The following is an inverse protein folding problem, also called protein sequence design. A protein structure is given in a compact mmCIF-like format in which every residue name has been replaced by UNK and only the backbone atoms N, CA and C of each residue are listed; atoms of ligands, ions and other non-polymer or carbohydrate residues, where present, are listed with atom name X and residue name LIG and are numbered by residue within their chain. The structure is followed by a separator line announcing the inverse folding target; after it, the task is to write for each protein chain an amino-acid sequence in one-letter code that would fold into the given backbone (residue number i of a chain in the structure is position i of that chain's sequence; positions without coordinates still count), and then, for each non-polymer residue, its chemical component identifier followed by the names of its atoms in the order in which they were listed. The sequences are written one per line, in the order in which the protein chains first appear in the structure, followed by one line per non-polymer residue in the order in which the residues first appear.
data_IF_898620102045
#
_entry.id   IF_898620102045
#
_cell.length_a   1.000
_cell.length_b   1.000
_cell.length_c   1.000
_cell.angle_alpha   90.00
_cell.angle_beta   90.00
_cell.angle_gamma   90.00
#
_symmetry.space_group_name_H-M   'P 1'
#
loop_
_entity.id
_entity.type
_entity.pdbx_description
1 polymer ?
#
# COMPACT_ATOMS: atom_id res chain seq x y z
N UNK A 1 10.33 23.78 1.87
CA UNK A 1 8.82 24.08 1.76
C UNK A 1 8.42 23.38 0.28
N UNK A 2 7.65 23.12 0.18
CA UNK A 2 6.26 23.17 -0.59
C UNK A 2 5.14 23.39 -0.47
N UNK A 3 4.28 23.60 -1.53
CA UNK A 3 2.95 24.05 -1.47
C UNK A 3 2.16 24.55 -3.18
N UNK A 4 1.16 24.04 -2.84
CA UNK A 4 0.49 23.95 -4.82
C UNK A 4 -0.50 25.03 -4.34
N UNK A 5 -0.72 26.07 -3.05
CA UNK A 5 -1.71 26.64 -3.01
C UNK A 5 -0.73 28.29 -2.64
N UNK A 6 -0.65 29.16 -3.51
CA UNK A 6 0.72 30.31 -3.31
C UNK A 6 0.29 31.17 -2.62
N UNK A 7 -0.80 31.28 -1.91
CA UNK A 7 -1.71 32.01 -0.71
C UNK A 7 -1.39 31.38 1.09
N UNK A 8 -0.80 30.57 0.92
CA UNK A 8 -0.30 29.69 2.29
C UNK A 8 1.37 30.17 2.44
N UNK A 9 1.48 30.87 1.52
CA UNK A 9 3.37 31.37 2.01
C UNK A 9 3.67 32.99 1.96
N UNK A 10 3.88 33.50 3.02
CA UNK A 10 4.30 34.42 3.16
C UNK A 10 5.67 34.95 2.29
N UNK A 11 5.86 35.35 0.84
CA UNK A 11 6.71 35.74 0.15
C UNK A 11 7.87 36.24 0.71
N UNK A 12 7.66 37.38 1.76
CA UNK A 12 8.71 37.54 2.55
C UNK A 12 9.47 36.49 3.38
N UNK A 13 9.36 35.73 3.49
CA UNK A 13 9.77 34.16 4.38
C UNK A 13 10.61 33.83 2.99
N UNK A 14 9.90 33.65 1.84
CA UNK A 14 11.17 33.69 0.82
C UNK A 14 12.48 34.16 0.97
N UNK A 15 12.58 35.42 0.94
CA UNK A 15 13.91 35.86 1.55
C UNK A 15 14.94 35.72 1.93
N UNK A 16 14.74 34.68 3.20
CA UNK A 16 15.29 33.84 4.19
C UNK A 16 16.16 32.96 3.19
N UNK A 17 15.28 32.27 1.66
CA UNK A 17 16.10 30.94 1.31
C UNK A 17 16.61 31.11 0.31
N UNK A 18 17.51 30.05 0.62
CA UNK A 18 18.78 30.24 -0.29
C UNK A 18 18.49 29.68 -2.06
N UNK A 19 17.51 29.07 -1.79
CA UNK A 19 17.12 27.91 -3.35
C UNK A 19 15.82 27.97 -2.83
N UNK A 20 15.15 28.66 -4.33
CA UNK A 20 13.69 28.69 -4.88
C UNK A 20 13.40 27.87 -6.10
N UNK A 21 12.79 27.20 -5.84
CA UNK A 21 11.75 26.23 -7.19
C UNK A 21 10.50 26.94 -7.54
N UNK A 22 10.47 27.42 -8.76
CA UNK A 22 8.90 28.51 -9.17
C UNK A 22 8.16 27.39 -10.45
N UNK A 23 7.34 26.74 -10.24
CA UNK A 23 6.58 26.37 -10.61
C UNK A 23 5.33 27.06 -11.64
N UNK A 24 4.69 26.62 -12.85
CA UNK A 24 4.01 27.90 -13.64
C UNK A 24 2.30 28.36 -12.78
N UNK A 25 2.76 29.10 -12.18
CA UNK A 25 1.49 29.77 -11.59
C UNK A 25 0.19 30.38 -12.53
N UNK A 26 -1.07 29.66 -12.24
CA UNK A 26 -2.40 30.06 -13.12
C UNK A 26 -2.72 31.95 -13.06
N UNK A 27 -2.82 32.39 -11.70
CA UNK A 27 -3.61 33.36 -11.48
C UNK A 27 -2.51 34.78 -11.87
N UNK A 28 -2.73 35.79 -12.69
CA UNK A 28 -1.78 36.96 -12.45
C UNK A 28 -1.34 37.92 -11.57
N UNK A 29 -2.75 37.73 -10.08
CA UNK A 29 -2.59 38.05 -8.75
C UNK A 29 -1.53 36.79 -8.30
N UNK A 30 -1.21 35.78 -8.32
CA UNK A 30 -0.06 35.23 -7.52
C UNK A 30 1.16 35.53 -8.04
N UNK A 31 1.11 35.58 -9.88
CA UNK A 31 2.30 36.19 -10.06
C UNK A 31 2.65 37.40 -9.63
N UNK A 32 1.78 38.32 -8.99
CA UNK A 32 2.75 39.55 -9.12
C UNK A 32 2.66 39.60 -7.54
N UNK A 33 2.01 39.06 -6.63
CA UNK A 33 2.20 39.14 -5.29
C UNK A 33 3.74 37.96 -4.66
N UNK A 34 4.00 37.43 -5.60
CA UNK A 34 5.15 36.50 -5.87
C UNK A 34 6.69 37.51 -6.53
N UNK A 35 6.27 37.98 -7.47
CA UNK A 35 6.69 39.08 -8.01
C UNK A 35 7.71 40.38 -6.88
N UNK A 36 6.36 40.97 -5.81
CA UNK A 36 6.47 41.76 -4.99
C UNK A 36 8.05 41.05 -4.02
N UNK A 37 7.13 40.07 -3.63
CA UNK A 37 8.30 39.51 -2.12
C UNK A 37 9.74 38.93 -2.84
N UNK A 38 9.89 38.59 -4.11
CA UNK A 38 10.70 38.55 -4.78
C UNK A 38 11.79 40.05 -4.86
N UNK A 39 11.03 41.08 -5.64
CA UNK A 39 12.18 41.85 -5.07
C UNK A 39 12.28 42.70 -3.96
N UNK A 40 12.02 42.51 -3.06
CA UNK A 40 12.22 42.65 -1.71
C UNK A 40 13.61 42.14 -0.96
N UNK A 41 13.24 40.72 -1.35
CA UNK A 41 14.32 39.55 -1.40
C UNK A 41 15.55 39.65 -1.95
N UNK A 42 15.55 40.08 -3.48
CA UNK A 42 17.03 40.60 -4.16
C UNK A 42 17.24 42.14 -3.30
N UNK A 43 16.30 43.08 -3.21
CA UNK A 43 17.26 44.29 -2.95
C UNK A 43 18.11 43.68 -1.53
N UNK A 44 17.75 42.89 -0.43
CA UNK A 44 17.92 42.70 0.54
C UNK A 44 20.02 42.28 0.43
N UNK A 45 19.78 41.02 -0.58
CA UNK A 45 20.86 40.61 -1.47
C UNK A 45 21.50 41.31 -1.99
N UNK A 46 21.88 42.01 -2.37
CA UNK A 46 22.16 43.36 -3.30
C UNK A 46 22.00 42.98 -5.05
N UNK A 47 21.33 42.64 -5.61
CA UNK A 47 21.02 42.03 -6.90
C UNK A 47 20.19 42.41 -7.69
N UNK A 48 20.75 42.48 -9.03
CA UNK A 48 19.40 43.02 -10.00
C UNK A 48 18.50 41.80 -10.48
N UNK A 49 17.04 42.28 -9.78
CA UNK A 49 16.02 41.73 -10.17
C UNK A 49 14.94 42.31 -11.81
N UNK A 50 15.07 41.38 -12.34
CA UNK A 50 14.50 41.75 -13.61
C UNK A 50 12.96 41.57 -13.24
N UNK A 51 11.43 42.24 -12.72
CA UNK A 51 10.82 41.37 -12.37
C UNK A 51 9.56 40.86 -14.04
N UNK A 52 10.37 42.10 -15.12
CA UNK A 52 9.52 42.13 -16.40
C UNK A 52 10.33 40.57 -16.99
N UNK A 53 11.18 40.28 -16.95
CA UNK A 53 11.93 39.11 -17.56
C UNK A 53 11.59 37.53 -16.23
N UNK A 54 11.38 37.50 -15.24
CA UNK A 54 10.84 36.76 -14.65
C UNK A 54 9.89 36.30 -15.03
N UNK A 55 8.75 37.41 -15.20
CA UNK A 55 7.16 37.45 -15.48
C UNK A 55 7.14 36.46 -16.74
N UNK A 56 8.06 37.18 -17.67
CA UNK A 56 7.71 36.27 -18.99
C UNK A 56 8.42 34.96 -19.45
N UNK A 57 9.08 34.31 -18.10
CA UNK A 57 9.56 33.24 -18.31
C UNK A 57 8.70 31.85 -17.38
N UNK A 58 8.12 33.12 -16.19
CA UNK A 58 6.70 32.40 -15.33
C UNK A 58 5.37 32.21 -16.22
N UNK A 59 5.27 32.47 -17.20
CA UNK A 59 3.89 32.04 -18.11
C UNK A 59 4.50 31.69 -19.21
N UNK A 60 5.34 31.08 -19.47
CA UNK A 60 5.64 30.58 -20.70
C UNK A 60 6.40 29.09 -19.97
N UNK A 61 6.13 28.54 -18.66
CA UNK A 61 6.31 27.49 -18.05
C UNK A 61 6.27 26.34 -18.29
N UNK A 62 6.27 25.03 -19.43
CA UNK A 62 5.87 23.94 -19.78
C UNK A 62 5.67 22.62 -18.02
N UNK A 63 4.59 22.06 -18.56
CA UNK A 63 4.50 21.15 -17.35
C UNK A 63 6.09 20.55 -16.99
N UNK A 64 5.82 20.19 -15.20
CA UNK A 64 7.18 20.10 -14.59
C UNK A 64 8.81 21.06 -14.83
N UNK A 65 8.36 21.96 -15.83
CA UNK A 65 9.47 22.90 -15.50
C UNK A 65 9.33 23.93 -14.55
N UNK A 66 10.49 24.30 -13.92
CA UNK A 66 10.62 25.40 -12.97
C UNK A 66 11.56 26.31 -12.92
N UNK A 67 11.20 27.22 -12.81
CA UNK A 67 11.89 28.78 -12.38
C UNK A 67 12.72 28.28 -10.98
N UNK A 68 14.40 28.24 -11.21
CA UNK A 68 14.85 27.89 -10.14
C UNK A 68 15.93 29.12 -9.87
N UNK A 69 15.72 29.89 -8.72
CA UNK A 69 16.72 30.38 -8.00
C UNK A 69 17.51 30.30 -7.05
N UNK A 70 18.99 30.59 -6.91
CA UNK A 70 19.50 30.23 -6.25
C UNK A 70 20.61 31.40 -5.99
N UNK A 71 20.74 31.90 -4.76
CA UNK A 71 21.96 32.51 -3.70
C UNK A 71 22.97 32.85 -4.57
N UNK A 72 23.71 31.93 -4.89
CA UNK A 72 24.83 31.06 -5.11
C UNK A 72 25.10 31.66 -6.34
N UNK A 73 23.98 31.46 -7.20
CA UNK A 73 24.01 32.02 -8.86
C UNK A 73 24.04 33.04 -9.26
N UNK A 74 23.94 33.94 -10.28
CA UNK A 74 24.08 35.15 -10.70
C UNK A 74 22.74 35.71 -11.39
N UNK A 75 22.31 34.33 -12.46
CA UNK A 75 20.62 34.76 -12.97
C UNK A 75 19.85 33.77 -12.76
N UNK A 76 18.89 33.51 -12.34
CA UNK A 76 17.07 32.40 -12.98
C UNK A 76 17.66 31.68 -13.36
N UNK A 77 17.39 30.15 -13.68
CA UNK A 77 17.83 29.34 -14.36
C UNK A 77 16.58 28.47 -14.42
N UNK A 78 16.12 28.35 -16.14
CA UNK A 78 15.38 26.53 -16.17
C UNK A 78 15.50 25.38 -15.37
N UNK A 79 14.97 24.80 -14.11
CA UNK A 79 15.59 23.69 -14.12
C UNK A 79 14.29 22.41 -14.63
N UNK A 80 14.92 21.92 -15.72
CA UNK A 80 14.29 20.46 -16.58
C UNK A 80 14.46 19.25 -15.16
N UNK A 81 13.14 18.81 -15.11
CA UNK A 81 12.74 17.49 -14.55
C UNK A 81 13.27 16.76 -15.36
N UNK A 82 14.78 15.87 -15.09
CA UNK A 82 14.92 14.86 -16.24
C UNK A 82 13.91 13.50 -15.54
N UNK A 83 13.96 12.74 -14.45
CA UNK A 83 13.36 11.70 -13.80
C UNK A 83 12.66 12.26 -12.37
N UNK A 84 11.17 12.32 -12.06
CA UNK A 84 11.09 12.78 -10.88
C UNK A 84 11.34 11.05 -10.02
N UNK A 85 12.42 10.51 -9.57
CA UNK A 85 12.56 9.83 -8.70
C UNK A 85 11.86 10.23 -7.43
N UNK A 86 11.33 9.11 -6.81
CA UNK A 86 10.39 9.37 -5.55
C UNK A 86 11.49 8.18 -5.24
N UNK A 87 13.05 8.31 -4.65
CA UNK A 87 13.62 7.41 -3.90
C UNK A 87 12.92 7.49 -2.91
N UNK A 88 12.33 8.41 -2.08
CA UNK A 88 11.45 8.39 -1.12
C UNK A 88 9.87 7.57 -1.27
N UNK A 89 9.80 6.22 -1.02
CA UNK A 89 8.43 5.66 -1.19
C UNK A 89 7.44 6.59 -0.16
N UNK A 90 6.67 7.68 -1.00
CA UNK A 90 6.22 8.66 0.04
C UNK A 90 5.58 8.80 1.40
N UNK A 91 4.68 9.15 2.13
CA UNK A 91 4.17 8.69 3.27
C UNK A 91 4.06 7.28 3.49
N UNK A 92 5.73 7.17 3.84
CA UNK A 92 5.53 5.00 4.49
C UNK A 92 4.14 5.31 5.13
N UNK A 93 3.38 3.58 5.02
CA UNK A 93 2.57 3.05 5.72
C UNK A 93 3.14 2.79 7.31
N UNK A 94 2.02 2.69 7.87
CA UNK A 94 3.25 2.01 9.28
C UNK A 94 3.78 0.65 9.44
N UNK A 95 2.78 -0.39 8.08
CA UNK A 95 3.81 -1.86 7.99
C UNK A 95 5.21 -0.77 7.13
N UNK A 96 5.47 -0.26 6.85
CA UNK A 96 6.65 0.30 5.75
C UNK A 96 7.56 0.30 6.91
N UNK A 97 6.64 1.77 7.47
CA UNK A 97 7.74 2.12 8.78
C UNK A 97 8.41 1.29 9.81
N UNK A 98 7.59 0.17 10.12
CA UNK A 98 8.34 -1.34 10.84
C UNK A 98 9.12 -1.82 10.16
N UNK A 99 8.84 -2.11 8.93
CA UNK A 99 10.01 -2.29 8.20
C UNK A 99 11.10 -1.99 8.02
N UNK A 100 11.09 -0.82 7.84
CA UNK A 100 12.55 0.31 7.89
C UNK A 100 13.03 0.41 8.95
N UNK A 101 12.35 0.38 10.21
CA UNK A 101 13.05 0.46 11.45
C UNK A 101 13.72 -1.31 12.01
N UNK A 102 12.94 -1.99 11.61
CA UNK A 102 13.64 -3.51 12.08
C UNK A 102 14.72 -3.88 12.39
N UNK A 103 15.79 -3.86 11.52
CA UNK A 103 17.54 -3.55 11.55
C UNK A 103 17.72 -2.73 12.62
N UNK A 104 17.15 -1.41 12.73
CA UNK A 104 17.68 -0.41 13.91
C UNK A 104 17.11 -1.25 15.03
N UNK A 105 15.95 -1.18 15.46
CA UNK A 105 15.84 -1.67 16.16
C UNK A 105 16.18 -3.03 16.77
N UNK A 106 16.53 -3.95 16.09
CA UNK A 106 17.37 -5.51 15.90
C UNK A 106 19.06 -5.08 16.81
N UNK A 107 19.22 -3.62 16.36
CA UNK A 107 20.77 -3.46 16.84
C UNK A 107 20.75 -2.24 17.78
N UNK A 108 19.65 -1.74 18.06
CA UNK A 108 19.49 -0.96 19.31
C UNK A 108 19.24 -2.25 20.13
N UNK A 109 19.17 -3.21 20.31
CA UNK A 109 19.02 -4.03 20.62
C UNK A 109 20.10 -5.40 21.45
N UNK A 110 21.32 -5.33 20.90
CA UNK A 110 22.87 -5.42 20.36
C UNK A 110 23.95 -4.82 21.13
N UNK A 111 23.51 -3.69 21.60
CA UNK A 111 24.76 -2.42 22.09
C UNK A 111 23.85 -1.81 23.42
N UNK A 112 23.41 -2.67 24.39
CA UNK A 112 23.02 -2.30 25.88
C UNK A 112 22.93 -3.80 26.47
N UNK A 113 24.08 -4.31 26.95
CA UNK A 113 24.00 -4.74 28.60
C UNK A 113 25.58 -4.26 28.67
N UNK A 114 25.72 -3.53 30.03
CA UNK A 114 26.05 -3.96 31.27
C UNK A 114 24.77 -3.90 32.11
N UNK A 115 25.11 -4.81 33.04
CA UNK A 115 24.73 -5.35 34.43
C UNK A 115 24.29 -4.00 35.49
N UNK A 116 23.45 -3.74 36.43
CA UNK A 116 23.37 -3.23 37.66
C UNK A 116 22.99 -1.88 38.06
N UNK A 117 21.71 -1.26 37.89
CA UNK A 117 21.29 -0.76 39.54
C UNK A 117 19.63 0.06 38.29
N UNK A 118 18.56 -0.94 39.00
CA UNK A 118 18.11 -0.60 40.19
C UNK A 118 17.32 1.09 39.98
N UNK A 119 15.74 0.97 39.69
CA UNK A 119 15.01 1.20 40.29
C UNK A 119 14.28 2.87 39.27
N UNK A 120 12.88 2.48 38.69
CA UNK A 120 11.68 2.85 38.93
C UNK A 120 10.88 2.45 37.80
N UNK A 121 10.05 1.34 38.51
CA UNK A 121 8.76 1.47 38.94
C UNK A 121 7.76 1.61 37.13
N UNK A 122 7.15 0.29 36.28
CA UNK A 122 6.03 -0.71 37.25
C UNK A 122 6.42 -2.16 37.43
N UNK A 123 6.21 -2.60 38.58
CA UNK A 123 5.45 -3.96 38.97
C UNK A 123 4.19 -3.80 38.05
N UNK A 124 4.22 -4.79 37.11
CA UNK A 124 2.98 -5.33 36.80
C UNK A 124 2.59 -6.58 37.51
N UNK A 125 2.02 -6.63 38.15
CA UNK A 125 1.68 -7.77 39.08
C UNK A 125 1.30 -8.86 38.25
N UNK A 126 2.47 -9.96 38.99
CA UNK A 126 1.89 -11.30 38.65
C UNK A 126 2.19 -12.54 39.47
N UNK A 127 0.68 -13.07 39.23
CA UNK A 127 0.10 -13.81 40.34
C UNK A 127 0.59 -15.61 39.51
N UNK A 128 0.92 -16.54 40.54
CA UNK A 128 1.05 -17.24 40.35
C UNK A 128 -0.40 -18.20 40.89
N UNK A 129 -1.41 -17.78 41.14
CA UNK A 129 -2.81 -18.45 41.50
C UNK A 129 -3.45 -17.96 40.09
N UNK A 130 -4.23 -19.10 39.55
CA UNK A 130 -5.23 -18.69 37.91
C UNK A 130 -5.94 -17.85 38.21
N UNK A 131 -5.94 -16.97 37.36
CA UNK A 131 -6.86 -15.83 37.39
C UNK A 131 -8.68 -16.45 37.48
N UNK A 132 -9.13 -15.71 38.40
CA UNK A 132 -10.70 -15.98 39.18
C UNK A 132 -11.61 -15.76 37.80
N UNK A 133 -12.33 -16.78 36.78
CA UNK A 133 -13.44 -16.55 36.16
C UNK A 133 -14.63 -16.76 36.39
N UNK A 134 -15.49 -15.92 35.79
CA UNK A 134 -17.25 -16.52 36.40
C UNK A 134 -17.40 -17.97 35.04
N UNK A 135 -18.62 -18.57 36.19
CA UNK A 135 -19.01 -19.46 35.13
C UNK A 135 -18.99 -19.61 33.92
N UNK A 136 -18.58 -20.19 32.89
CA UNK A 136 -18.68 -20.20 31.84
C UNK A 136 -18.12 -19.03 30.54
N UNK A 137 -17.07 -19.04 31.11
CA UNK A 137 -16.16 -18.05 30.39
C UNK A 137 -14.78 -19.20 30.06
N UNK A 138 -15.07 -19.77 29.20
CA UNK A 138 -13.81 -20.96 28.75
C UNK A 138 -12.33 -20.12 28.54
N UNK A 139 -11.06 -20.59 29.88
CA UNK A 139 -10.07 -20.18 29.80
C UNK A 139 -8.80 -21.50 28.93
N UNK A 140 -8.04 -20.95 28.02
CA UNK A 140 -7.40 -22.03 27.48
C UNK A 140 -6.00 -21.62 27.42
N UNK A 141 -4.81 -22.31 27.22
CA UNK A 141 -2.97 -22.01 27.47
C UNK A 141 -2.74 -22.38 25.84
N UNK A 142 -1.86 -21.80 25.35
CA UNK A 142 -1.22 -21.85 24.24
C UNK A 142 0.35 -22.42 24.80
N UNK A 143 0.43 -23.48 24.03
CA UNK A 143 1.26 -24.47 24.48
C UNK A 143 2.51 -23.99 23.47
N UNK A 144 3.50 -23.48 23.95
CA UNK A 144 4.91 -22.84 23.52
C UNK A 144 5.91 -23.58 24.01
N UNK A 145 5.61 -25.20 24.11
CA UNK A 145 6.91 -26.09 24.02
C UNK A 145 7.81 -25.99 25.47
N UNK A 146 7.40 -25.02 26.52
CA UNK A 146 7.85 -25.00 27.90
C UNK A 146 7.12 -25.33 29.11
N UNK A 147 7.98 -26.84 29.70
CA UNK A 147 7.38 -27.15 30.61
C UNK A 147 7.32 -26.99 32.03
N UNK A 148 8.18 -25.97 32.26
CA UNK A 148 7.90 -24.77 33.46
C UNK A 148 8.51 -23.55 33.24
N UNK A 149 7.85 -22.69 34.59
CA UNK A 149 7.99 -21.20 34.38
C UNK A 149 7.71 -20.36 33.17
N UNK A 150 6.55 -20.87 32.62
CA UNK A 150 5.84 -20.31 31.71
C UNK A 150 5.53 -18.67 31.91
N UNK A 151 5.65 -17.59 31.42
CA UNK A 151 4.65 -16.47 31.78
C UNK A 151 3.58 -16.40 31.04
N UNK A 152 1.95 -16.16 31.38
CA UNK A 152 0.72 -15.79 30.32
C UNK A 152 0.74 -14.50 30.47
N UNK A 153 0.06 -13.79 29.36
CA UNK A 153 -0.51 -12.74 29.35
C UNK A 153 -2.20 -13.06 28.74
N UNK A 154 -3.03 -12.23 29.36
CA UNK A 154 -4.37 -12.44 28.60
C UNK A 154 -4.75 -11.93 27.57
N UNK A 155 -5.12 -12.82 26.77
CA UNK A 155 -5.93 -12.42 25.52
C UNK A 155 -6.77 -13.05 24.97
N UNK A 156 -7.57 -12.98 23.72
CA UNK A 156 -9.01 -13.29 23.85
C UNK A 156 -8.28 -14.24 22.18
N UNK A 157 -8.78 -15.45 22.53
CA UNK A 157 -9.13 -15.78 21.30
C UNK A 157 -10.37 -16.27 20.49
N UNK A 158 -10.25 -16.15 19.29
CA UNK A 158 -11.30 -16.30 18.38
C UNK A 158 -11.08 -17.28 17.28
N UNK A 159 -12.09 -18.24 16.51
CA UNK A 159 -11.80 -19.08 15.63
C UNK A 159 -12.77 -18.57 14.37
N UNK A 160 -12.50 -18.08 13.69
CA UNK A 160 -13.44 -17.69 12.46
C UNK A 160 -13.65 -18.52 11.00
N UNK A 161 -15.00 -18.67 10.56
CA UNK A 161 -14.63 -19.07 9.11
C UNK A 161 -15.44 -18.33 7.86
N UNK A 162 -14.48 -17.67 7.26
CA UNK A 162 -14.87 -16.54 6.13
C UNK A 162 -15.70 -17.37 5.17
N UNK A 163 -16.39 -16.95 4.76
CA UNK A 163 -17.07 -17.47 3.06
C UNK A 163 -17.27 -16.65 2.23
N UNK A 164 -16.24 -16.76 0.82
CA UNK A 164 -16.35 -15.85 0.21
C UNK A 164 -16.84 -16.35 -0.90
N UNK A 165 -17.80 -15.57 -1.25
CA UNK A 165 -18.85 -16.20 -2.73
C UNK A 165 -19.50 -15.29 -3.46
N UNK A 166 -18.91 -15.23 -4.90
CA UNK A 166 -19.53 -14.91 -5.85
C UNK A 166 -19.48 -15.18 -7.68
N UNK A 167 -20.72 -15.62 -7.42
CA UNK A 167 -21.25 -16.50 -9.08
C UNK A 167 -20.69 -16.32 -10.01
N UNK A 168 -20.85 -14.96 -10.10
CA UNK A 168 -20.02 -13.71 -11.68
C UNK A 168 -18.53 -14.51 -12.20
N UNK A 169 -17.85 -14.62 -11.11
CA UNK A 169 -16.31 -14.40 -10.90
C UNK A 169 -15.97 -15.95 -10.01
N UNK A 170 -17.09 -16.89 -10.15
CA UNK A 170 -16.60 -18.34 -10.05
C UNK A 170 -16.32 -18.69 -8.17
N UNK A 171 -16.26 -17.82 -7.83
CA UNK A 171 -15.43 -17.91 -6.31
C UNK A 171 -16.57 -18.27 -5.04
N UNK A 172 -16.13 -19.36 -4.87
CA UNK A 172 -16.70 -20.25 -3.73
C UNK A 172 -15.59 -20.50 -2.56
N UNK A 173 -15.56 -20.42 -1.50
CA UNK A 173 -13.88 -20.41 -0.61
C UNK A 173 -14.22 -20.15 0.73
N UNK A 174 -14.16 -21.21 1.52
CA UNK A 174 -13.89 -20.98 2.66
C UNK A 174 -12.13 -21.03 3.04
N UNK A 175 -12.15 -20.15 4.05
CA UNK A 175 -11.12 -19.58 4.68
C UNK A 175 -11.26 -19.46 6.27
N UNK A 176 -10.07 -20.43 6.67
CA UNK A 176 -10.19 -19.94 8.11
C UNK A 176 -9.32 -19.13 8.52
N UNK A 177 -9.41 -18.20 9.81
CA UNK A 177 -8.79 -17.36 10.50
C UNK A 177 -8.38 -17.55 11.93
N UNK A 178 -7.67 -17.71 12.79
CA UNK A 178 -7.27 -17.64 14.09
C UNK A 178 -6.89 -16.62 14.07
N UNK A 179 -7.79 -15.86 15.54
CA UNK A 179 -7.68 -14.79 15.74
C UNK A 179 -7.06 -14.63 17.36
N UNK A 180 -6.46 -13.97 17.79
CA UNK A 180 -5.66 -13.61 18.76
C UNK A 180 -5.39 -12.21 19.04
N UNK A 181 -5.88 -11.53 20.05
CA UNK A 181 -5.99 -9.90 20.46
C UNK A 181 -6.10 -10.32 21.69
N UNK A 182 -4.57 -8.96 22.43
CA UNK A 182 -3.94 -9.23 23.21
C UNK A 182 -4.81 -8.22 24.39
N UNK A 183 -5.09 -8.53 25.68
CA UNK A 183 -6.00 -7.99 26.16
C UNK A 183 -5.11 -6.74 27.04
N UNK A 184 -4.79 -5.69 27.41
CA UNK A 184 -3.45 -4.58 28.12
C UNK A 184 -4.40 -4.73 29.59
N UNK A 185 -3.76 -4.44 30.60
CA UNK A 185 -3.83 -4.47 31.54
C UNK A 185 -5.51 -2.91 31.87
N UNK A 186 -6.31 -3.04 32.49
CA UNK A 186 -7.23 -2.51 32.91
C UNK A 186 -8.42 -2.27 31.58
N UNK A 187 -8.08 -2.98 30.46
CA UNK A 187 -8.50 -2.50 28.94
C UNK A 187 -10.08 -2.69 29.16
N UNK A 188 -10.99 -1.67 28.44
CA UNK A 188 -12.68 -2.03 28.89
C UNK A 188 -12.63 -2.66 27.73
N UNK A 189 -12.13 -3.03 26.61
CA UNK A 189 -12.73 -3.57 24.85
C UNK A 189 -11.19 -4.43 24.14
N UNK A 190 -11.54 -5.52 23.94
CA UNK A 190 -10.34 -5.19 23.00
C UNK A 190 -9.74 -4.74 21.86
N UNK A 191 -8.41 -3.96 21.60
CA UNK A 191 -8.13 -3.55 20.74
C UNK A 191 -7.93 -4.62 19.11
N UNK A 192 -8.63 -3.98 18.33
CA UNK A 192 -8.73 -4.63 17.07
C UNK A 192 -7.44 -4.41 16.37
N UNK A 193 -7.17 -3.45 16.67
CA UNK A 193 -5.94 -2.65 15.68
C UNK A 193 -4.35 -3.50 15.92
N UNK A 194 -5.02 -3.95 17.17
CA UNK A 194 -3.24 -4.72 17.80
C UNK A 194 -3.37 -6.41 17.71
N UNK A 195 -4.13 -7.05 16.53
CA UNK A 195 -4.96 -8.11 17.10
C UNK A 195 -3.41 -9.03 16.28
N UNK A 196 -3.18 -10.11 16.23
CA UNK A 196 -2.38 -10.99 15.59
C UNK A 196 -3.72 -12.18 14.36
N UNK A 197 -3.62 -12.34 13.33
CA UNK A 197 -4.08 -13.54 12.36
C UNK A 197 -3.27 -14.10 12.19
N UNK A 198 -3.37 -15.00 12.42
CA UNK A 198 -2.58 -16.46 11.92
C UNK A 198 -4.05 -17.46 10.67
N UNK A 199 -3.44 -18.12 9.70
CA UNK A 199 -3.95 -19.21 9.41
C UNK A 199 -3.40 -20.73 10.03
N UNK A 200 -2.42 -20.56 10.92
CA UNK A 200 -2.27 -21.53 11.69
C UNK A 200 -3.23 -21.57 12.86
N UNK A 201 -3.47 -23.50 13.47
CA UNK A 201 -4.69 -23.05 14.24
C UNK A 201 -3.24 -23.51 15.59
N UNK A 202 -3.59 -22.75 16.59
CA UNK A 202 -2.97 -22.69 18.26
C UNK A 202 -3.39 -24.11 18.43
N UNK A 203 -2.23 -24.39 19.41
CA UNK A 203 -2.22 -25.58 20.36
C UNK A 203 -2.90 -25.33 21.45
N UNK A 204 -3.60 -25.33 21.63
CA UNK A 204 -4.82 -25.28 23.19
C UNK A 204 -4.62 -25.77 24.33
N UNK A 205 -4.28 -25.65 25.55
CA UNK A 205 -4.31 -27.04 26.17
C UNK A 205 -5.62 -26.10 27.53
N UNK A 206 -5.94 -27.26 28.07
CA UNK A 206 -6.79 -26.69 29.30
C UNK A 206 -6.04 -26.54 31.01
N UNK A 207 -4.87 -26.91 30.72
CA UNK A 207 -4.01 -26.87 31.95
C UNK A 207 -2.90 -25.71 31.78
N UNK A 208 -2.36 -24.76 32.18
CA UNK A 208 -1.04 -24.12 31.88
C UNK A 208 -0.01 -24.83 32.68
N UNK A 209 1.30 -25.02 32.19
CA UNK A 209 2.42 -25.12 32.51
C UNK A 209 2.61 -25.09 33.86
N UNK A 210 3.47 -26.22 34.71
CA UNK A 210 4.33 -25.86 35.87
C UNK A 210 4.99 -24.65 36.44
N UNK A 211 4.60 -24.11 37.50
CA UNK A 211 4.73 -22.80 37.89
C UNK A 211 4.85 -21.54 37.07
N UNK A 212 3.58 -21.51 36.41
CA UNK A 212 3.55 -20.55 35.53
C UNK A 212 2.72 -19.55 36.18
N UNK A 213 3.49 -18.28 35.58
CA UNK A 213 3.12 -16.57 35.99
C UNK A 213 1.48 -16.27 35.45
N UNK A 214 1.11 -15.26 35.73
CA UNK A 214 0.02 -15.36 34.75
C UNK A 214 -0.18 -13.64 34.85
N UNK A 215 -0.64 -12.85 33.89
CA UNK A 215 -0.70 -11.42 33.83
C UNK A 215 -1.93 -11.17 34.60
N UNK A 216 -2.33 -9.89 35.00
CA UNK A 216 -3.75 -9.43 35.51
C UNK A 216 -4.79 -9.80 33.91
N UNK A 217 -6.29 -10.41 34.66
CA UNK A 217 -6.73 -10.10 33.25
C UNK A 217 -8.26 -9.11 33.45
N UNK A 218 -8.34 -8.60 32.56
CA UNK A 218 -8.84 -7.32 32.86
C UNK A 218 -10.65 -7.64 33.09
N UNK A 219 -11.17 -6.91 34.20
CA UNK A 219 -12.50 -7.35 34.51
C UNK A 219 -13.60 -7.67 33.47
N UNK A 220 -12.80 -7.13 32.40
CA UNK A 220 -14.22 -6.77 31.36
C UNK A 220 -14.14 -8.52 31.00
N UNK A 221 -13.37 -9.12 30.50
CA UNK A 221 -12.68 -10.82 29.62
C UNK A 221 -13.04 -11.51 31.05
N UNK A 222 -13.60 -11.01 32.16
CA UNK A 222 -13.95 -12.36 33.32
C UNK A 222 -15.32 -12.82 33.15
N UNK A 223 -16.33 -11.57 32.26
CA UNK A 223 -17.52 -11.68 32.17
C UNK A 223 -18.27 -12.33 30.60
N UNK A 224 -19.33 -13.24 31.21
CA UNK A 224 -19.68 -13.73 30.21
C UNK A 224 -20.56 -12.82 28.92
N UNK A 225 -20.85 -11.74 29.68
CA UNK A 225 -21.96 -10.96 28.79
C UNK A 225 -21.31 -10.14 27.83
N UNK A 226 -19.42 -9.67 27.89
CA UNK A 226 -18.92 -8.72 27.10
C UNK A 226 -18.71 -9.76 25.95
N UNK A 227 -18.91 -11.30 25.80
CA UNK A 227 -18.51 -12.14 24.45
C UNK A 227 -19.14 -11.42 23.13
N UNK A 228 -20.73 -12.20 23.66
CA UNK A 228 -21.91 -11.60 22.57
C UNK A 228 -21.31 -10.28 21.77
N UNK A 229 -20.63 -8.97 22.63
CA UNK A 229 -20.45 -7.90 21.73
C UNK A 229 -19.50 -7.68 20.91
N UNK A 230 -18.14 -8.67 21.68
CA UNK A 230 -17.01 -8.54 21.31
C UNK A 230 -17.01 -10.06 19.81
N UNK A 231 -18.05 -10.53 19.83
CA UNK A 231 -18.33 -11.32 18.41
C UNK A 231 -18.80 -10.52 17.71
N UNK A 232 -19.68 -10.10 17.78
CA UNK A 232 -20.38 -9.16 16.52
C UNK A 232 -18.92 -7.98 16.14
N UNK A 233 -18.48 -7.23 17.20
CA UNK A 233 -17.17 -6.20 16.43
C UNK A 233 -16.12 -6.65 15.76
N UNK A 234 -16.04 -7.97 16.08
CA UNK A 234 -15.28 -9.45 15.43
C UNK A 234 -15.84 -9.76 13.97
N UNK A 235 -16.67 -10.11 13.91
CA UNK A 235 -17.53 -9.94 12.47
C UNK A 235 -17.34 -8.83 11.71
N UNK A 236 -17.55 -7.92 12.23
CA UNK A 236 -17.64 -6.52 11.23
C UNK A 236 -16.12 -5.92 10.71
N UNK A 237 -15.15 -6.83 12.17
CA UNK A 237 -14.13 -6.16 11.72
C UNK A 237 -13.03 -7.15 10.56
N UNK A 238 -13.55 -8.41 10.98
CA UNK A 238 -12.90 -9.44 9.76
C UNK A 238 -13.61 -9.00 8.77
N UNK A 239 -14.74 -8.79 8.54
CA UNK A 239 -15.68 -8.47 6.83
C UNK A 239 -14.43 -7.19 6.65
N UNK A 240 -14.21 -6.17 6.91
CA UNK A 240 -13.63 -4.98 6.73
C UNK A 240 -11.91 -5.01 6.52
N UNK A 241 -11.62 -5.96 7.07
CA UNK A 241 -10.19 -6.71 6.65
C UNK A 241 -9.60 -7.56 6.05
N UNK A 242 -10.68 -8.70 5.91
CA UNK A 242 -10.09 -10.09 5.34
C UNK A 242 -10.43 -10.18 3.73
N UNK A 243 -10.41 -9.01 2.89
CA UNK A 243 -10.90 -9.00 1.59
C UNK A 243 -9.55 -9.61 0.94
N UNK A 244 -10.43 -10.93 0.02
CA UNK A 244 -9.33 -11.49 -1.12
C UNK A 244 -9.20 -10.55 -2.33
N UNK A 245 -8.27 -10.27 -2.37
CA UNK A 245 -7.53 -9.06 -3.75
C UNK A 245 -7.96 -10.36 -5.18
N UNK A 246 -8.14 -9.91 -6.35
CA UNK A 246 -8.50 -10.60 -7.28
C UNK A 246 -7.99 -9.64 -8.34
N UNK A 247 -7.12 -9.99 -9.26
CA UNK A 247 -6.94 -9.87 -10.48
C UNK A 247 -7.56 -9.90 -11.58
N UNK A 248 -7.59 -8.55 -12.68
CA UNK A 248 -9.19 -9.16 -13.30
C UNK A 248 -8.08 -8.14 -14.81
N UNK A 249 -8.68 -8.57 -16.03
CA UNK A 249 -8.67 -7.91 -17.04
C UNK A 249 -9.25 -8.15 -18.13
N UNK A 250 -10.00 -6.77 -17.90
CA UNK A 250 -11.46 -6.31 -18.97
C UNK A 250 -11.18 -7.07 -20.26
N UNK A 251 -10.61 -6.59 -21.26
CA UNK A 251 -10.06 -7.06 -22.50
C UNK A 251 -10.56 -8.52 -22.79
N UNK A 252 -10.36 -9.03 -22.01
CA UNK A 252 -10.28 -10.90 -21.94
C UNK A 252 -11.41 -11.60 -20.82
N UNK A 253 -11.85 -10.71 -19.97
CA UNK A 253 -12.92 -10.84 -19.21
C UNK A 253 -12.20 -12.34 -18.28
N UNK A 254 -11.32 -12.19 -17.97
CA UNK A 254 -10.30 -13.28 -16.73
C UNK A 254 -10.31 -12.50 -15.80
N UNK A 255 -10.39 -13.26 -14.70
CA UNK A 255 -10.19 -12.91 -13.71
C UNK A 255 -9.27 -13.88 -12.32
N UNK A 256 -8.38 -13.24 -11.98
CA UNK A 256 -7.96 -14.14 -11.05
C UNK A 256 -8.53 -15.33 -10.29
N UNK A 257 -7.99 -16.04 -9.76
CA UNK A 257 -7.93 -17.31 -8.48
C UNK A 257 -7.64 -16.78 -7.30
N UNK A 258 -8.51 -16.67 -6.38
CA UNK A 258 -7.36 -16.61 -4.62
C UNK A 258 -6.45 -16.84 -4.47
N UNK A 259 -5.63 -15.96 -4.56
CA UNK A 259 -4.59 -16.38 -3.60
C UNK A 259 -3.43 -16.74 -5.42
N UNK A 260 -3.48 -16.40 -6.31
CA UNK A 260 -3.07 -16.54 -7.61
C UNK A 260 -1.95 -15.81 -7.97
N UNK A 261 -1.10 -15.80 -7.55
CA UNK A 261 0.56 -14.84 -8.12
C UNK A 261 0.03 -13.90 -9.16
N UNK A 262 0.33 -12.99 -9.32
CA UNK A 262 0.45 -11.99 -10.28
C UNK A 262 0.80 -12.25 -11.82
N UNK A 263 2.64 -13.03 -11.71
CA UNK A 263 2.78 -13.58 -13.04
C UNK A 263 1.70 -15.13 -13.47
N UNK A 264 1.48 -15.60 -12.74
CA UNK A 264 0.07 -16.84 -12.97
C UNK A 264 -0.83 -16.17 -13.84
N UNK A 265 -1.21 -15.17 -13.03
CA UNK A 265 -2.45 -14.77 -14.15
C UNK A 265 -2.08 -13.66 -14.98
N UNK A 266 -0.93 -13.45 -15.11
CA UNK A 266 -0.62 -12.63 -16.58
C UNK A 266 -0.20 -13.41 -17.44
N UNK A 267 0.48 -14.48 -16.79
CA UNK A 267 0.58 -15.83 -18.11
C UNK A 267 -1.01 -16.20 -18.66
N UNK A 268 -1.87 -16.52 -18.31
CA UNK A 268 -3.21 -16.53 -18.58
C UNK A 268 -3.74 -15.60 -19.10
N UNK A 269 -3.44 -15.14 -19.20
CA UNK A 269 -3.86 -13.53 -19.58
C UNK A 269 -3.10 -13.09 -21.20
N UNK A 270 -1.87 -13.72 -21.33
CA UNK A 270 -1.40 -13.59 -22.17
C UNK A 270 -1.39 -14.99 -23.12
N UNK A 271 -2.09 -15.74 -22.84
CA UNK A 271 -2.43 -17.07 -23.56
C UNK A 271 -4.22 -16.58 -24.14
N UNK A 272 -4.80 -16.51 -23.63
CA UNK A 272 -5.66 -16.00 -24.51
C UNK A 272 -6.00 -15.27 -25.31
N UNK A 273 -4.98 -14.06 -24.83
CA UNK A 273 -4.47 -12.86 -25.71
C UNK A 273 -3.88 -13.15 -27.22
N UNK A 274 -2.90 -14.42 -27.36
CA UNK A 274 -2.85 -15.30 -28.17
C UNK A 274 -3.62 -15.67 -29.30
N UNK A 275 -4.31 -16.83 -28.02
CA UNK A 275 -5.88 -17.36 -29.20
C UNK A 275 -6.46 -16.44 -29.55
N UNK A 276 -7.35 -15.65 -29.53
CA UNK A 276 -7.78 -14.67 -29.63
C UNK A 276 -7.56 -13.81 -31.17
N UNK A 277 -6.13 -13.80 -30.81
CA UNK A 277 -5.16 -12.68 -32.20
C UNK A 277 -5.17 -14.26 -32.92
N UNK A 278 -5.05 -15.57 -32.82
CA UNK A 278 -4.99 -16.28 -33.59
C UNK A 278 -6.54 -17.00 -34.58
N UNK A 279 -7.18 -16.62 -33.54
CA UNK A 279 -8.86 -16.88 -34.15
C UNK A 279 -9.42 -15.70 -35.03
N UNK A 280 -8.57 -14.34 -34.39
CA UNK A 280 -8.75 -13.14 -35.80
C UNK A 280 -8.19 -13.34 -37.16
N UNK A 281 -7.12 -13.93 -36.91
CA UNK A 281 -6.27 -13.91 -38.06
C UNK A 281 -6.87 -15.15 -39.29
N UNK A 282 -6.91 -16.50 -38.43
CA UNK A 282 -7.63 -17.23 -39.09
C UNK A 282 -9.38 -16.34 -39.71
N UNK A 283 -9.96 -16.21 -39.13
CA UNK A 283 -11.23 -15.10 -39.53
C UNK A 283 -10.57 -14.52 -40.75
N UNK A 284 -10.02 -13.47 -40.62
CA UNK A 284 -9.74 -12.99 -41.59
C UNK A 284 -8.83 -14.08 -42.97
N UNK A 285 -8.24 -14.45 -42.55
CA UNK A 285 -8.10 -15.91 -43.54
C UNK A 285 -9.03 -15.94 -44.43
N UNK A 286 -10.00 -16.23 -43.58
CA UNK A 286 -11.03 -16.96 -44.11
C UNK A 286 -11.66 -16.33 -45.09
N UNK A 287 -11.93 -15.02 -44.55
CA UNK A 287 -12.52 -13.77 -45.27
C UNK A 287 -12.41 -13.61 -46.53
N UNK A 288 -10.99 -13.15 -46.81
CA UNK A 288 -9.88 -13.04 -47.86
C UNK A 288 -9.30 -14.22 -48.72
N UNK A 289 -9.23 -15.00 -48.17
CA UNK A 289 -8.90 -16.34 -49.16
C UNK A 289 -9.78 -16.41 -50.27
N UNK A 290 -11.15 -16.72 -50.28
CA UNK A 290 -11.37 -16.87 -51.54
C UNK A 290 -12.02 -15.19 -52.53
N UNK A 291 -11.67 -14.33 -51.56
CA UNK A 291 -11.13 -12.80 -52.84
C UNK A 291 -10.10 -12.48 -53.56
N UNK A 292 -8.61 -13.15 -52.63
CA UNK A 292 -7.55 -13.16 -53.41
C UNK A 292 -7.34 -14.71 -54.56
N UNK A 293 -8.47 -15.52 -54.16
CA UNK A 293 -8.56 -16.77 -55.66
C UNK A 293 -8.75 -16.40 -56.47
N UNK A 294 -10.01 -15.45 -56.38
CA UNK A 294 -10.52 -14.68 -57.89
C UNK A 294 -10.27 -14.27 -58.23
N UNK A 295 -8.81 -13.19 -57.10
CA UNK A 295 -8.29 -12.22 -58.51
C UNK A 295 -6.88 -12.97 -58.92
N UNK A 296 -6.62 -13.83 -58.70
CA UNK A 296 -5.39 -14.67 -58.76
C UNK A 296 -5.87 -15.51 -60.25
N UNK A 297 -7.20 -15.67 -60.05
CA UNK A 297 -7.96 -16.25 -61.36
C UNK A 297 -8.17 -15.66 -62.36
N UNK A 298 -8.57 -14.59 -62.39
CA UNK A 298 -8.79 -13.18 -63.02
C UNK A 298 -7.19 -13.24 -63.69
N UNK A 299 -6.28 -12.64 -62.54
CA UNK A 299 -4.76 -12.44 -63.62
C UNK A 299 -4.58 -13.26 -64.37
N UNK A 300 -4.35 -14.72 -64.18
CA UNK A 300 -4.02 -15.93 -64.81
C UNK A 300 -4.94 -15.73 -65.94
N UNK A 301 -6.07 -15.59 -65.99
CA UNK A 301 -6.84 -15.22 -67.35
C UNK A 301 -6.35 -14.46 -68.36
N UNK A 302 -6.17 -13.47 -67.82
CA UNK A 302 -5.20 -11.88 -68.57
C UNK A 302 -4.05 -12.33 -68.76
N UNK A 303 -3.19 -13.21 -68.21
CA UNK A 303 -1.98 -13.41 -68.82
C UNK A 303 -1.95 -14.52 -69.46
N UNK A 304 -2.83 -15.45 -69.86
CA UNK A 304 -3.30 -16.55 -70.57
C UNK A 304 -3.48 -15.61 -72.03
N UNK A 305 -4.59 -14.63 -71.99
CA UNK A 305 -4.51 -13.53 -73.29
C UNK A 305 -4.06 -13.21 -73.55
N UNK A 306 -3.28 -12.53 -72.94
CA UNK A 306 -2.00 -11.98 -73.21
C UNK A 306 -0.62 -12.68 -73.88
N UNK A 307 -0.41 -13.91 -73.37
CA UNK A 307 0.47 -14.51 -74.05
C UNK A 307 0.06 -15.24 -75.90
N UNK A 308 -1.47 -15.70 -75.74
CA UNK A 308 -1.89 -15.86 -77.20
C UNK A 308 -1.99 -14.88 -78.30
N UNK A 309 -2.24 -13.41 -77.76
CA UNK A 309 -2.38 -12.64 -78.55
C UNK A 309 -0.73 -12.12 -79.11
N UNK A 310 0.17 -12.39 -77.84
CA UNK A 310 1.92 -12.43 -78.49
C UNK A 310 2.26 -13.20 -79.50
N UNK A 311 1.40 -14.44 -79.60
CA UNK A 311 2.05 -15.72 -80.23
C UNK A 311 1.16 -15.46 -81.73
N UNK A 312 0.17 -14.64 -81.72
CA UNK A 312 -0.17 -14.73 -83.37
C UNK A 312 0.47 -13.65 -84.18
#
# INVERSE_FOLDING_TARGET
MATQNPVDLDYKALSNAGTWFLGRLQTARDVDRMLDGLEGASSAAGKKFDAAKVRSLLGGLDSRVFLMNNVHEDEPILFHTRWALSYLAGPLTRPQIGALMADRKSGASTAASPAKAAQAGQAAATSEELPLTEEGVAVCFVEDGATSGAQYVPALHARAQLHYANAKKGIDEWTERTVLVPLGEGARSPSWDDWTISTERLSLVDAPANNARFGELPKVASKKESYPRWEKTLKTKLYQSQAIELFSHTPTKLHSEPGESRAAFMGRVQLALRERRDDDIESLRKKYAPKLARLEERIHKADEKVAREEAQ
#
